data_IF_714292063740
#
_entry.id   IF_714292063740
#
_cell.length_a   1.000
_cell.length_b   1.000
_cell.length_c   1.000
_cell.angle_alpha   90.00
_cell.angle_beta   90.00
_cell.angle_gamma   90.00
#
_symmetry.space_group_name_H-M   'P 1'
#
loop_
_entity.id
_entity.type
_entity.pdbx_description
1 polymer ?
#
# COMPACT_ATOMS: atom_id res chain seq x y z
N UNK A 1 9.63 2.03 20.87
CA UNK A 1 10.03 1.93 19.91
C UNK A 1 9.88 3.95 19.42
N UNK A 2 10.91 3.93 18.80
CA UNK A 2 11.13 5.79 18.98
C UNK A 2 10.99 6.12 17.35
N UNK A 3 10.34 7.16 17.11
CA UNK A 3 9.68 8.02 15.80
C UNK A 3 11.21 8.51 15.52
N UNK A 4 11.15 8.21 14.18
CA UNK A 4 12.49 8.90 13.65
C UNK A 4 12.21 10.05 12.39
N UNK A 5 13.04 10.63 12.05
CA UNK A 5 12.82 11.42 10.91
C UNK A 5 12.32 10.56 9.93
N UNK A 6 11.14 11.60 9.16
CA UNK A 6 10.73 10.74 8.02
C UNK A 6 9.97 9.30 8.42
N UNK A 7 9.80 9.08 9.20
CA UNK A 7 9.10 7.98 9.87
C UNK A 7 7.31 8.34 9.61
N UNK A 8 6.46 7.25 9.14
CA UNK A 8 5.01 7.65 9.46
C UNK A 8 4.38 7.08 10.11
N UNK A 9 3.71 8.33 10.76
CA UNK A 9 2.82 8.16 12.44
C UNK A 9 1.52 8.39 11.84
N UNK A 10 0.53 7.59 12.64
CA UNK A 10 -0.73 7.89 12.49
C UNK A 10 -1.19 8.22 14.05
N UNK A 11 -1.84 10.31 13.75
CA UNK A 11 -1.97 11.14 14.46
C UNK A 11 -3.28 10.50 14.89
N UNK A 12 -3.86 9.86 15.50
CA UNK A 12 -5.13 9.79 16.39
C UNK A 12 -6.03 10.72 17.24
N UNK A 13 -6.86 10.94 17.69
CA UNK A 13 -7.33 11.62 18.32
C UNK A 13 -8.93 10.79 18.54
N UNK A 14 -9.81 10.40 17.60
CA UNK A 14 -11.04 9.27 17.67
C UNK A 14 -10.95 8.48 16.15
N UNK A 15 -11.76 7.49 16.10
CA UNK A 15 -11.81 6.50 14.71
C UNK A 15 -12.28 6.99 14.24
N UNK A 16 -12.78 8.57 13.76
CA UNK A 16 -12.82 8.87 12.51
C UNK A 16 -11.96 10.09 12.30
N UNK A 17 -11.65 10.48 13.17
CA UNK A 17 -10.26 11.87 13.29
C UNK A 17 -8.85 11.03 13.54
N UNK A 18 -8.54 10.96 12.30
CA UNK A 18 -7.22 10.44 11.79
C UNK A 18 -6.52 10.60 11.13
N UNK A 19 -5.13 10.59 11.22
CA UNK A 19 -4.39 11.32 9.60
C UNK A 19 -2.72 10.79 9.89
N UNK A 20 -2.42 9.88 8.76
CA UNK A 20 -1.32 9.29 8.23
C UNK A 20 -0.11 11.03 8.08
N UNK A 21 0.70 10.50 8.41
CA UNK A 21 2.04 12.26 8.51
C UNK A 21 3.02 11.57 8.44
N UNK A 22 3.94 12.02 8.11
CA UNK A 22 5.49 12.07 7.54
C UNK A 22 5.88 12.64 9.11
N UNK A 23 7.13 12.19 9.80
CA UNK A 23 7.30 13.20 11.15
C UNK A 23 8.43 13.86 10.62
N UNK A 24 8.51 14.96 10.21
CA UNK A 24 9.40 15.88 9.49
C UNK A 24 9.94 17.20 10.93
N UNK A 25 11.20 17.72 11.12
CA UNK A 25 11.59 18.30 11.90
C UNK A 25 11.01 19.63 11.45
N UNK A 26 10.09 20.64 12.89
CA UNK A 26 9.82 21.84 11.77
C UNK A 26 8.63 22.25 10.74
N UNK A 27 8.04 20.62 10.26
CA UNK A 27 6.25 20.66 10.08
C UNK A 27 5.72 20.93 10.65
N UNK A 28 5.04 21.40 10.46
CA UNK A 28 3.03 21.89 10.89
C UNK A 28 2.32 21.15 10.35
N UNK A 29 1.11 20.77 10.88
CA UNK A 29 0.18 19.91 10.44
C UNK A 29 -1.13 20.44 10.91
N UNK A 30 -2.23 21.21 10.17
CA UNK A 30 -3.44 21.49 10.50
C UNK A 30 -4.65 21.00 10.09
N UNK A 31 -5.34 21.03 11.29
CA UNK A 31 -6.60 20.04 11.66
C UNK A 31 -7.13 20.91 11.97
N UNK A 32 -8.71 20.59 11.76
CA UNK A 32 -9.41 20.99 12.77
C UNK A 32 -9.43 21.18 14.37
N UNK A 33 -8.85 20.64 14.76
CA UNK A 33 -8.48 20.31 16.19
C UNK A 33 -7.20 21.38 16.61
N UNK A 34 -7.17 22.49 15.62
CA UNK A 34 -5.70 23.24 15.67
C UNK A 34 -4.52 22.71 14.82
N UNK A 35 -3.84 23.31 15.63
CA UNK A 35 -2.18 23.57 15.12
C UNK A 35 -1.46 21.95 15.65
N UNK A 36 -0.44 21.42 14.92
CA UNK A 36 -0.01 20.27 15.70
C UNK A 36 1.45 20.64 15.06
N UNK A 37 2.60 20.60 15.87
CA UNK A 37 3.84 20.50 15.71
C UNK A 37 4.67 19.00 15.59
N UNK A 38 4.52 18.49 14.08
CA UNK A 38 4.91 17.27 13.59
C UNK A 38 6.06 16.99 14.23
N UNK A 39 6.98 18.31 13.94
CA UNK A 39 8.87 17.98 14.37
C UNK A 39 8.76 17.24 15.94
N UNK A 40 7.74 17.74 16.95
CA UNK A 40 7.99 17.19 18.24
C UNK A 40 7.72 15.83 18.29
N UNK A 41 7.04 14.94 16.98
CA UNK A 41 7.01 13.76 17.10
C UNK A 41 8.40 13.03 17.11
N UNK A 42 9.55 13.53 16.11
CA UNK A 42 10.61 13.27 16.16
C UNK A 42 11.19 12.99 17.69
N UNK A 43 11.90 11.89 17.91
CA UNK A 43 12.54 11.64 19.02
C UNK A 43 11.66 11.16 19.99
N UNK A 44 10.39 11.33 20.07
CA UNK A 44 9.72 10.56 20.64
C UNK A 44 8.90 9.31 20.60
N UNK A 45 8.88 8.52 21.43
CA UNK A 45 7.98 7.45 21.42
C UNK A 45 6.35 6.97 21.02
N UNK A 46 5.96 5.97 20.34
CA UNK A 46 5.14 5.41 19.86
C UNK A 46 4.24 4.97 21.13
N UNK A 47 2.87 5.93 20.98
CA UNK A 47 2.02 5.80 22.20
C UNK A 47 1.84 6.82 22.99
N UNK A 48 3.25 7.89 22.78
CA UNK A 48 2.82 9.03 23.10
C UNK A 48 2.12 10.21 22.69
N UNK A 49 1.90 11.56 22.86
CA UNK A 49 0.90 12.70 22.13
C UNK A 49 1.59 14.05 22.28
N UNK A 50 1.45 14.33 20.96
CA UNK A 50 0.90 15.74 21.00
C UNK A 50 0.12 16.80 21.30
N UNK A 51 0.15 17.85 21.43
CA UNK A 51 -0.88 18.99 22.44
C UNK A 51 -1.03 20.04 20.89
N UNK A 52 -2.32 20.06 20.47
CA UNK A 52 -2.15 20.95 19.04
C UNK A 52 -2.83 22.34 20.04
N UNK A 53 -2.56 23.65 19.28
CA UNK A 53 -2.60 25.17 19.68
C UNK A 53 -3.54 25.12 20.24
N UNK A 54 -4.59 24.21 19.98
CA UNK A 54 -6.00 24.52 20.77
C UNK A 54 -6.04 23.00 21.87
N UNK A 55 -4.72 22.74 22.31
CA UNK A 55 -4.98 22.08 24.03
C UNK A 55 -5.75 20.75 23.57
N UNK A 56 -6.16 20.11 22.36
CA UNK A 56 -6.61 19.07 22.01
C UNK A 56 -5.45 17.66 21.98
N UNK A 57 -5.09 16.79 22.50
CA UNK A 57 -4.91 16.03 22.62
C UNK A 57 -4.71 14.91 21.46
N UNK A 58 -3.76 14.24 21.20
CA UNK A 58 -3.70 13.70 19.47
C UNK A 58 -2.42 12.31 20.12
N UNK A 59 -2.31 10.89 19.53
CA UNK A 59 -1.82 9.96 20.34
C UNK A 59 -0.82 9.71 18.84
N UNK A 60 0.56 9.35 19.05
CA UNK A 60 1.23 9.02 17.76
C UNK A 60 1.11 7.75 17.81
N UNK A 61 0.25 7.04 16.83
CA UNK A 61 0.53 5.71 16.76
C UNK A 61 1.05 5.12 15.46
N UNK A 62 1.98 3.65 15.80
CA UNK A 62 2.28 3.41 14.58
C UNK A 62 1.32 3.07 13.64
N UNK A 63 1.74 3.39 12.36
CA UNK A 63 0.69 3.08 11.22
C UNK A 63 0.52 1.48 10.94
N UNK A 64 -0.70 0.72 10.85
CA UNK A 64 -1.03 -0.86 10.14
C UNK A 64 -0.94 -0.38 8.63
N UNK A 65 -1.03 -1.71 7.98
CA UNK A 65 -1.16 -1.64 6.77
C UNK A 65 -2.60 -0.82 5.99
N UNK A 66 -3.69 -1.46 6.76
CA UNK A 66 -4.75 -0.79 6.68
C UNK A 66 -4.99 1.11 6.50
N UNK A 67 -3.74 1.63 7.66
CA UNK A 67 -3.80 3.00 7.30
C UNK A 67 -3.10 3.72 6.15
N UNK A 68 -1.98 2.86 5.81
CA UNK A 68 -1.54 2.98 4.15
C UNK A 68 -2.36 3.00 3.39
N UNK A 69 -3.14 1.83 3.17
CA UNK A 69 -4.06 1.15 2.21
C UNK A 69 -5.40 2.17 2.45
N UNK A 70 -5.57 3.00 3.25
CA UNK A 70 -6.94 3.94 3.91
C UNK A 70 -6.98 5.59 3.33
N UNK A 71 -5.71 5.89 3.56
CA UNK A 71 -5.34 6.88 3.84
C UNK A 71 -4.44 7.28 2.20
N UNK A 72 -4.23 6.65 1.78
CA UNK A 72 -3.47 6.27 0.28
C UNK A 72 -3.91 7.88 -0.78
N UNK A 73 -3.42 8.59 -1.80
CA UNK A 73 -3.59 9.14 -2.77
C UNK A 73 -4.45 8.21 -3.51
N UNK A 74 -5.59 8.47 -4.02
CA UNK A 74 -6.65 7.94 -4.91
C UNK A 74 -7.11 8.58 -6.32
N UNK A 75 -6.43 8.00 -7.33
CA UNK A 75 -7.27 8.29 -8.80
C UNK A 75 -8.46 7.06 -9.11
N UNK A 76 -8.41 6.15 -8.41
CA UNK A 76 -9.11 5.23 -8.54
C UNK A 76 -10.13 4.73 -6.90
N UNK A 77 -11.29 3.99 -7.45
CA UNK A 77 -11.53 2.98 -6.39
C UNK A 77 -10.31 1.93 -5.93
N UNK A 78 -10.40 1.92 -5.04
CA UNK A 78 -9.66 1.01 -3.95
C UNK A 78 -10.06 -0.38 -3.65
N UNK A 79 -9.94 -1.56 -3.90
CA UNK A 79 -9.94 -2.79 -3.07
C UNK A 79 -10.13 -2.48 -1.54
N UNK A 80 -11.18 -2.60 -0.83
CA UNK A 80 -11.10 -2.36 0.42
C UNK A 80 -10.89 -3.59 1.15
N UNK A 81 -10.53 -3.41 2.55
CA UNK A 81 -10.22 -4.19 3.88
C UNK A 81 -10.72 -5.28 3.66
N UNK A 82 -11.66 -5.62 3.44
CA UNK A 82 -12.54 -6.95 3.44
C UNK A 82 -12.65 -8.14 2.89
N UNK A 83 -12.37 -7.03 1.53
CA UNK A 83 -11.89 -7.81 -0.01
C UNK A 83 -10.39 -8.15 0.01
N UNK A 84 -9.19 -7.02 0.66
CA UNK A 84 -8.22 -7.69 0.32
C UNK A 84 -8.07 -8.83 1.37
N UNK A 85 -8.49 -8.73 2.38
CA UNK A 85 -8.05 -10.17 3.35
C UNK A 85 -8.83 -11.77 2.50
N UNK A 86 -9.94 -11.64 1.85
CA UNK A 86 -10.31 -12.30 1.31
C UNK A 86 -9.46 -12.82 0.45
N UNK A 87 -9.52 -12.05 -1.01
CA UNK A 87 -8.22 -12.32 -1.66
C UNK A 87 -7.19 -13.36 -0.92
N UNK A 88 -6.62 -12.58 -0.24
CA UNK A 88 -5.44 -12.95 0.32
C UNK A 88 -5.66 -14.26 1.16
N UNK A 89 -6.37 -14.64 1.80
CA UNK A 89 -6.63 -16.31 2.17
C UNK A 89 -7.32 -17.16 0.77
N UNK A 90 -8.27 -16.44 0.13
CA UNK A 90 -8.36 -17.26 -1.12
C UNK A 90 -7.63 -17.56 -1.97
N UNK A 91 -6.58 -16.93 -2.32
CA UNK A 91 -5.26 -16.86 -3.26
C UNK A 91 -3.91 -17.84 -2.75
N UNK A 92 -4.12 -18.01 -0.96
CA UNK A 92 -2.90 -18.62 -0.72
C UNK A 92 -1.98 -17.82 -0.37
N UNK A 93 -1.94 -16.34 -0.34
CA UNK A 93 -0.68 -15.25 -0.44
C UNK A 93 -0.45 -15.43 0.78
N UNK A 94 1.34 -16.09 0.53
CA UNK A 94 2.02 -16.02 2.17
C UNK A 94 3.14 -15.43 1.43
N UNK A 95 4.41 -15.43 3.04
CA UNK A 95 5.41 -15.09 2.52
C UNK A 95 6.20 -15.73 1.46
N UNK A 96 7.17 -14.83 0.96
CA UNK A 96 7.83 -15.33 -0.19
C UNK A 96 7.06 -15.58 -1.53
N UNK A 97 5.32 -15.69 -1.45
CA UNK A 97 4.99 -15.41 -2.53
C UNK A 97 5.23 -14.24 -3.83
N UNK A 98 5.36 -15.27 -4.80
CA UNK A 98 5.54 -14.64 -6.15
C UNK A 98 4.65 -14.09 -7.00
N UNK A 99 3.90 -12.94 -6.87
CA UNK A 99 2.77 -12.41 -7.13
C UNK A 99 2.61 -11.34 -8.67
N UNK A 100 1.65 -11.66 -9.63
CA UNK A 100 1.50 -10.89 -10.72
C UNK A 100 0.39 -10.16 -10.93
N UNK A 101 0.11 -8.98 -10.71
CA UNK A 101 -0.98 -7.72 -10.74
C UNK A 101 -1.36 -7.32 -12.31
N UNK A 102 -2.40 -6.87 -12.40
CA UNK A 102 -2.60 -6.54 -13.83
C UNK A 102 -4.29 -5.53 -13.28
N UNK A 103 -3.62 -4.13 -13.22
CA UNK A 103 -4.99 -3.27 -12.78
C UNK A 103 -4.80 -2.66 -11.77
N UNK A 104 -2.78 -2.12 -11.47
CA UNK A 104 -2.17 -1.48 -10.22
C UNK A 104 -3.00 0.05 -9.33
N UNK A 105 -3.79 0.63 -9.98
CA UNK A 105 -4.51 1.67 -9.75
C UNK A 105 -3.75 2.69 -8.60
N UNK A 106 -4.61 2.79 -7.58
CA UNK A 106 -3.53 3.68 -6.78
C UNK A 106 -2.93 2.92 -5.77
N UNK A 107 -2.70 1.22 -5.75
CA UNK A 107 -1.67 0.80 -5.45
C UNK A 107 -1.99 0.02 -4.22
N UNK A 108 -3.67 0.07 -3.82
CA UNK A 108 -4.28 -0.36 -2.56
C UNK A 108 -3.66 -1.23 -2.14
N UNK A 109 -4.08 -2.79 -3.85
CA UNK A 109 -3.70 -4.41 -3.60
C UNK A 109 -2.59 -4.31 -3.14
N UNK A 110 -1.62 -3.81 -4.69
CA UNK A 110 -0.10 -3.59 -4.35
C UNK A 110 0.00 -3.86 -2.77
N UNK A 111 -0.26 -2.11 -2.07
CA UNK A 111 0.48 -2.65 -0.95
C UNK A 111 0.49 -3.27 0.34
N UNK A 112 -1.26 -3.92 0.15
CA UNK A 112 -1.31 -5.14 0.69
C UNK A 112 -0.65 -6.45 0.72
N UNK A 113 -0.63 -6.51 -0.78
CA UNK A 113 0.02 -8.00 -1.19
C UNK A 113 1.83 -7.39 -0.60
N UNK A 114 2.12 -6.41 -0.86
CA UNK A 114 3.64 -6.23 -0.59
C UNK A 114 4.33 -6.93 0.46
N UNK A 115 2.91 -6.46 1.81
CA UNK A 115 3.46 -6.22 3.05
C UNK A 115 3.06 -7.72 3.70
N UNK A 116 2.67 -8.78 2.53
CA UNK A 116 2.52 -10.02 3.44
C UNK A 116 3.70 -10.92 2.91
N UNK A 117 4.33 -10.64 1.33
CA UNK A 117 4.72 -11.64 0.87
C UNK A 117 6.42 -11.39 1.10
N UNK A 118 6.78 -10.36 1.81
CA UNK A 118 8.29 -10.16 2.50
C UNK A 118 8.70 -10.67 3.00
N UNK A 119 9.80 -11.27 3.83
CA UNK A 119 11.20 -10.42 2.85
C UNK A 119 11.57 -11.08 1.52
N UNK A 120 10.34 -12.08 1.10
CA UNK A 120 11.21 -12.90 -0.12
C UNK A 120 10.46 -12.79 -1.82
N UNK A 121 9.36 -13.03 -0.81
CA UNK A 121 8.35 -12.87 -2.17
C UNK A 121 8.50 -11.31 -3.28
N UNK A 122 7.96 -11.56 -3.99
CA UNK A 122 7.85 -10.40 -5.13
C UNK A 122 6.33 -9.83 -5.99
N UNK A 123 5.92 -8.48 -5.48
CA UNK A 123 4.91 -8.18 -6.39
C UNK A 123 5.31 -7.88 -8.18
N UNK A 124 5.32 -8.09 -9.05
CA UNK A 124 5.25 -7.84 -10.40
C UNK A 124 3.92 -7.12 -11.20
N UNK A 125 3.87 -5.80 -11.01
CA UNK A 125 1.96 -4.86 -11.33
C UNK A 125 2.39 -4.21 -12.40
N UNK A 126 1.46 -3.90 -13.22
CA UNK A 126 0.82 -3.44 -14.64
C UNK A 126 -0.03 -2.48 -14.68
N UNK A 127 0.12 -1.28 -15.03
CA UNK A 127 -1.41 -0.31 -15.54
C UNK A 127 -0.97 0.27 -16.97
N UNK A 128 -2.03 0.54 -17.50
CA UNK A 128 -2.09 1.04 -18.65
C UNK A 128 -2.31 2.41 -18.68
N UNK A 129 -2.31 2.98 -17.17
CA UNK A 129 -2.59 4.08 -16.84
C UNK A 129 -1.23 5.01 -16.13
N UNK A 130 -0.19 6.15 -16.97
CA UNK A 130 1.06 6.11 -16.38
C UNK A 130 0.83 6.69 -14.90
N UNK A 131 -0.09 7.71 -15.11
CA UNK A 131 -0.38 8.78 -13.80
C UNK A 131 -1.14 7.80 -12.25
N UNK A 132 -2.01 6.30 -12.81
CA UNK A 132 -1.93 5.19 -11.77
C UNK A 132 -0.71 4.83 -10.80
N UNK A 133 0.06 4.69 -12.01
CA UNK A 133 1.65 3.83 -11.20
C UNK A 133 2.73 5.00 -10.52
N UNK A 134 2.10 6.28 -11.52
CA UNK A 134 3.09 7.11 -10.17
C UNK A 134 2.46 7.44 -9.28
N UNK A 135 1.42 7.20 -8.58
CA UNK A 135 0.47 7.82 -7.69
C UNK A 135 0.68 6.23 -6.95
N UNK A 136 0.60 5.05 -7.21
CA UNK A 136 1.02 3.47 -6.54
C UNK A 136 2.19 3.36 -5.89
N UNK A 137 3.46 3.98 -7.06
CA UNK A 137 4.59 4.00 -6.88
C UNK A 137 4.89 4.82 -5.30
N UNK A 138 4.34 6.38 -5.34
CA UNK A 138 4.04 7.01 -4.41
C UNK A 138 3.66 6.46 -3.01
N UNK A 139 2.32 5.38 -2.36
CA UNK A 139 1.68 5.38 -1.92
C UNK A 139 3.19 3.86 -1.57
N UNK A 140 3.11 2.94 -1.84
CA UNK A 140 3.93 1.78 -1.87
C UNK A 140 4.96 2.44 -1.12
N UNK A 141 6.40 3.58 -1.49
CA UNK A 141 7.62 4.33 -1.13
C UNK A 141 6.79 4.84 0.45
N UNK A 142 5.98 5.42 0.61
CA UNK A 142 5.16 5.55 2.15
C UNK A 142 5.23 4.18 3.00
N UNK A 143 4.62 3.27 2.16
CA UNK A 143 4.75 2.04 3.51
C UNK A 143 6.22 1.60 3.28
N UNK A 144 7.06 1.81 2.89
CA UNK A 144 7.99 1.26 2.57
C UNK A 144 8.51 -0.26 2.35
N UNK A 145 7.46 -0.49 0.96
CA UNK A 145 7.89 -1.33 0.57
C UNK A 145 7.69 -1.81 -1.04
N UNK A 146 8.77 -0.65 -1.59
CA UNK A 146 8.97 -0.26 -2.92
C UNK A 146 10.14 -1.38 -3.40
N UNK A 147 10.66 -2.27 -2.37
CA UNK A 147 11.62 -3.13 -2.48
C UNK A 147 11.08 -4.48 -3.01
N UNK A 148 9.74 -4.54 -2.77
CA UNK A 148 9.30 -5.75 -3.03
C UNK A 148 8.12 -5.57 -4.37
N UNK A 149 8.31 -4.27 -5.30
CA UNK A 149 7.23 -4.40 -6.33
C UNK A 149 7.89 -3.56 -7.29
N UNK A 150 7.56 -4.20 -8.34
CA UNK A 150 8.41 -3.95 -9.63
C UNK A 150 6.81 -3.35 -10.40
N UNK A 151 7.52 -2.05 -11.05
CA UNK A 151 6.56 -1.34 -12.00
C UNK A 151 6.54 -1.65 -13.43
N UNK A 152 5.56 -2.51 -13.80
CA UNK A 152 6.01 -2.65 -15.62
C UNK A 152 5.15 -1.99 -16.47
N UNK A 153 5.44 -1.31 -17.70
CA UNK A 153 4.85 -0.74 -18.73
C UNK A 153 3.71 -1.72 -19.45
N UNK A 154 2.27 -1.55 -19.41
CA UNK A 154 1.28 -2.22 -19.86
C UNK A 154 1.74 -2.83 -21.16
N UNK A 155 1.98 -1.94 -22.01
CA UNK A 155 2.97 -2.23 -23.62
C UNK A 155 4.00 -3.16 -23.79
N UNK A 156 4.56 -3.42 -22.40
CA UNK A 156 5.41 -4.67 -22.48
C UNK A 156 5.45 -5.41 -21.40
N UNK A 157 3.93 -6.13 -21.82
CA UNK A 157 3.50 -6.98 -20.70
C UNK A 157 4.10 -8.69 -21.34
N UNK A 158 4.28 -8.42 -22.23
CA UNK A 158 4.48 -10.19 -22.77
C UNK A 158 6.54 -10.00 -22.85
N UNK A 159 6.63 -8.79 -22.73
CA UNK A 159 7.91 -8.97 -22.44
C UNK A 159 8.51 -8.52 -21.17
N UNK A 160 7.80 -8.58 -19.93
CA UNK A 160 8.01 -8.79 -18.35
C UNK A 160 8.12 -9.94 -18.33
N UNK A 161 9.75 -10.19 -17.96
CA UNK A 161 10.31 -11.60 -17.78
C UNK A 161 10.13 -11.76 -16.01
N UNK A 162 8.60 -12.07 -15.85
CA UNK A 162 8.39 -12.01 -14.01
C UNK A 162 8.55 -13.43 -14.09
N UNK A 163 9.34 -14.26 -14.60
CA UNK A 163 9.05 -15.66 -14.41
C UNK A 163 8.10 -16.33 -13.80
N UNK A 164 7.73 -17.66 -13.69
CA UNK A 164 6.68 -18.16 -13.18
C UNK A 164 6.31 -18.19 -11.93
N UNK A 165 4.89 -17.21 -11.51
CA UNK A 165 4.18 -16.41 -10.13
C UNK A 165 3.60 -17.93 -9.08
N UNK A 166 2.89 -17.19 -8.39
CA UNK A 166 2.30 -18.58 -7.27
C UNK A 166 0.90 -17.71 -7.42
N UNK A 167 0.58 -16.52 -7.92
CA UNK A 167 -0.95 -15.97 -7.78
C UNK A 167 -0.61 -15.27 -8.89
N UNK A 168 -2.02 -15.22 -9.50
CA UNK A 168 -2.07 -14.11 -10.57
C UNK A 168 -3.55 -13.24 -10.01
N UNK A 169 -3.45 -11.92 -10.13
CA UNK A 169 -4.13 -10.78 -9.64
C UNK A 169 -5.14 -9.93 -10.80
N UNK A 170 -6.29 -10.24 -11.08
CA UNK A 170 -6.74 -9.03 -12.52
C UNK A 170 -7.97 -8.38 -11.78
N UNK A 171 -7.45 -6.97 -11.49
CA UNK A 171 -8.20 -5.90 -11.25
C UNK A 171 -8.77 -5.32 -12.37
N UNK A 172 -9.21 -4.88 -13.50
CA UNK A 172 -9.47 -4.73 -14.79
C UNK A 172 -10.97 -4.85 -14.87
N UNK A 173 -11.42 -3.85 -16.03
CA UNK A 173 -12.90 -3.86 -15.75
C UNK A 173 -13.67 -4.50 -16.47
N UNK A 174 -12.82 -5.70 -17.40
CA UNK A 174 -12.60 -6.56 -18.59
C UNK A 174 -11.61 -7.59 -18.24
N UNK A 175 -11.51 -8.21 -16.77
CA UNK A 175 -10.54 -9.21 -16.50
C UNK A 175 -10.58 -10.54 -17.12
N UNK A 176 -11.55 -11.29 -18.05
CA UNK A 176 -11.29 -12.56 -18.90
C UNK A 176 -10.45 -11.98 -20.05
N UNK A 177 -10.15 -10.40 -20.45
CA UNK A 177 -9.55 -9.89 -21.71
C UNK A 177 -7.87 -10.68 -21.38
N UNK A 178 -7.44 -11.08 -20.03
CA UNK A 178 -6.26 -10.92 -19.93
C UNK A 178 -5.77 -12.86 -19.32
N UNK A 179 -6.95 -13.72 -19.22
CA UNK A 179 -6.71 -14.66 -18.24
C UNK A 179 -5.51 -15.52 -19.14
N UNK A 180 -6.18 -15.67 -20.69
CA UNK A 180 -4.97 -16.77 -21.35
C UNK A 180 -3.60 -15.91 -21.27
N UNK A 181 -3.74 -14.61 -21.32
CA UNK A 181 -2.29 -13.79 -21.41
C UNK A 181 -1.50 -14.47 -19.70
N UNK A 182 -2.03 -14.25 -18.87
CA UNK A 182 -1.45 -14.33 -17.84
C UNK A 182 -1.26 -15.73 -17.26
N UNK A 183 -2.29 -16.92 -17.51
CA UNK A 183 -2.22 -18.40 -17.08
C UNK A 183 -0.74 -18.77 -17.74
N UNK A 184 -0.03 -18.41 -18.46
CA UNK A 184 1.56 -18.69 -18.77
C UNK A 184 2.58 -18.40 -18.13
N UNK A 185 1.77 -17.38 -17.22
CA UNK A 185 3.07 -16.84 -16.22
C UNK A 185 2.30 -18.15 -14.96
N UNK A 186 1.52 -18.36 -14.61
CA UNK A 186 1.33 -19.24 -13.32
C UNK A 186 1.85 -20.61 -13.42
N UNK A 187 2.47 -21.19 -12.27
CA UNK A 187 3.35 -22.18 -11.78
C UNK A 187 2.21 -22.94 -11.66
N UNK A 188 2.26 -24.64 -12.13
CA UNK A 188 1.48 -25.55 -11.44
C UNK A 188 0.71 -25.24 -10.78
N UNK A 189 -0.26 -25.62 -10.29
CA UNK A 189 -1.35 -24.95 -9.37
C UNK A 189 -1.16 -24.19 -8.39
N UNK A 190 -0.83 -22.76 -9.16
CA UNK A 190 -0.85 -21.23 -8.94
C UNK A 190 -2.84 -20.91 -9.08
N UNK A 191 -2.94 -19.75 -8.53
CA UNK A 191 -4.11 -19.24 -8.50
C UNK A 191 -4.13 -18.35 -9.09
N UNK A 192 -5.33 -17.58 -9.81
CA UNK A 192 -5.64 -17.21 -10.48
C UNK A 192 -7.56 -16.39 -9.82
N UNK A 193 -6.86 -14.95 -9.18
CA UNK A 193 -8.36 -14.37 -8.64
C UNK A 193 -8.52 -12.64 -9.95
N UNK A 194 -9.63 -12.83 -10.42
CA UNK A 194 -10.16 -12.18 -11.20
C UNK A 194 -11.54 -11.06 -10.27
N UNK A 195 -11.25 -9.89 -10.61
CA UNK A 195 -12.26 -8.71 -9.95
C UNK A 195 -13.13 -8.24 -10.87
#
# INVERSE_FOLDING_TARGET
MIIEEGAYVLLYHSPQKTWLVEATTGKKFHTHLGVLDIGEAVGSTFGSHLLSSKGKKVILLKPLIYDFVMKSERLTQIVYPKDLAYIGIRSGLTNGSRVLEVGTGSGGLTTYIASIIRPTGHVYTFDVNPKFSAIAKKNIKKANLSEFVTFHDHTRFHEANCGEVDIVVVDIGDPWTMIEKTYESLRPSGTLVAI
#
